data_IF_898052449005
#
_entry.id   IF_898052449005
#
_cell.length_a   1.000
_cell.length_b   1.000
_cell.length_c   1.000
_cell.angle_alpha   90.00
_cell.angle_beta   90.00
_cell.angle_gamma   90.00
#
_symmetry.space_group_name_H-M   'P 1'
#
loop_
_entity.id
_entity.type
_entity.pdbx_description
1 polymer ?
#
# COMPACT_ATOMS: atom_id res chain seq x y z
N UNK A 1 26.04 8.30 3.99
CA UNK A 1 25.44 9.34 4.40
C UNK A 1 24.01 8.50 3.89
N UNK A 2 23.37 7.93 4.77
CA UNK A 2 22.07 7.58 4.57
C UNK A 2 21.21 8.33 4.10
N UNK A 3 20.52 7.34 3.67
CA UNK A 3 19.25 8.26 2.76
C UNK A 3 18.22 7.65 3.69
N UNK A 4 17.08 8.53 4.00
CA UNK A 4 16.00 8.26 4.83
C UNK A 4 15.52 6.75 4.73
N UNK A 5 14.93 6.31 5.43
CA UNK A 5 13.89 5.12 5.37
C UNK A 5 12.94 5.30 3.90
N UNK A 6 12.43 3.92 3.10
CA UNK A 6 11.05 4.67 2.87
C UNK A 6 10.29 4.32 4.06
N UNK A 7 9.19 5.00 3.17
CA UNK A 7 7.97 5.41 4.58
C UNK A 7 6.81 4.78 3.59
N UNK A 8 6.40 3.98 4.37
CA UNK A 8 4.72 2.86 4.14
C UNK A 8 3.67 3.32 4.76
N UNK A 9 2.36 3.52 4.45
CA UNK A 9 1.01 3.56 4.72
C UNK A 9 0.65 2.51 4.57
N UNK A 10 0.49 1.31 5.98
CA UNK A 10 -0.53 -0.13 5.66
C UNK A 10 -2.11 0.68 6.09
N UNK A 11 -2.54 -0.09 5.56
CA UNK A 11 -3.89 -0.03 5.26
C UNK A 11 -4.57 -1.28 5.95
N UNK A 12 -5.21 -1.31 6.94
CA UNK A 12 -5.14 -2.58 7.67
C UNK A 12 -6.27 -2.63 8.53
N UNK A 13 -7.51 -3.24 9.02
CA UNK A 13 -8.14 -2.92 9.82
C UNK A 13 -7.99 -4.26 10.98
N UNK A 14 -7.61 -4.85 10.54
CA UNK A 14 -7.50 -6.25 11.67
C UNK A 14 -5.92 -5.71 12.78
N UNK A 15 -6.35 -5.36 13.82
CA UNK A 15 -5.57 -5.04 14.77
C UNK A 15 -3.90 -5.91 14.45
N UNK A 16 -4.24 -7.27 15.07
CA UNK A 16 -2.89 -7.92 14.99
C UNK A 16 -1.89 -7.87 13.57
N UNK A 17 -2.82 -8.09 12.00
CA UNK A 17 -2.46 -8.23 11.02
C UNK A 17 -1.86 -7.18 11.14
N UNK A 18 -2.09 -5.61 11.51
CA UNK A 18 -1.43 -4.20 11.26
C UNK A 18 -0.11 -4.48 11.72
N UNK A 19 -0.35 -4.95 13.30
CA UNK A 19 0.72 -4.90 14.07
C UNK A 19 1.90 -5.84 13.95
N UNK A 20 1.59 -7.12 12.95
CA UNK A 20 2.95 -7.59 12.70
C UNK A 20 3.19 -7.62 11.33
N UNK A 21 2.91 -6.86 10.82
CA UNK A 21 3.18 -5.76 9.10
C UNK A 21 3.81 -4.81 9.75
N UNK A 22 3.87 -4.16 10.70
CA UNK A 22 4.69 -2.58 11.57
C UNK A 22 5.77 -3.81 11.77
N UNK A 23 5.75 -4.45 12.41
CA UNK A 23 6.80 -5.48 13.21
C UNK A 23 8.04 -5.74 12.11
N UNK A 24 7.53 -6.78 11.22
CA UNK A 24 7.96 -7.15 10.18
C UNK A 24 9.06 -5.78 9.13
N UNK A 25 7.98 -4.90 9.01
CA UNK A 25 8.47 -4.01 7.87
C UNK A 25 9.21 -2.75 8.73
N UNK A 26 9.04 -2.43 9.61
CA UNK A 26 10.33 -1.79 10.40
C UNK A 26 11.47 -2.88 11.19
N UNK A 27 11.91 -3.85 10.97
CA UNK A 27 12.52 -4.50 11.32
C UNK A 27 13.49 -4.64 10.26
N UNK A 28 13.22 -5.03 9.10
CA UNK A 28 13.46 -5.00 7.47
C UNK A 28 13.72 -3.02 7.36
N UNK A 29 13.49 -2.09 8.04
CA UNK A 29 14.02 -1.13 7.66
C UNK A 29 13.30 0.09 7.25
N UNK A 30 12.12 -0.39 7.25
CA UNK A 30 11.15 0.65 6.42
C UNK A 30 10.47 1.30 7.67
N UNK A 31 9.87 2.50 7.47
CA UNK A 31 9.29 3.51 8.18
C UNK A 31 7.56 3.22 8.36
N UNK A 32 7.19 2.58 9.20
CA UNK A 32 5.69 2.39 8.74
C UNK A 32 4.52 2.91 9.36
N UNK A 33 3.68 3.60 8.80
CA UNK A 33 2.28 4.38 9.29
C UNK A 33 1.08 3.54 9.11
N UNK A 34 -0.03 2.88 10.35
CA UNK A 34 -1.04 1.72 10.34
C UNK A 34 -2.12 3.32 10.06
N UNK A 35 -3.10 2.31 9.03
CA UNK A 35 -4.24 3.10 9.11
C UNK A 35 -5.19 2.17 8.95
N UNK A 36 -6.00 1.76 10.31
CA UNK A 36 -7.41 0.74 10.36
C UNK A 36 -8.43 0.88 9.41
N UNK A 37 -8.47 2.31 8.68
CA UNK A 37 -9.64 2.57 7.61
C UNK A 37 -9.28 3.21 7.10
N UNK A 38 -10.16 3.81 5.63
CA UNK A 38 -10.15 4.31 5.03
C UNK A 38 -9.48 6.10 5.26
N UNK A 39 -10.85 6.70 6.19
CA UNK A 39 -10.91 7.65 6.79
C UNK A 39 -9.17 7.90 7.47
N UNK A 40 -8.67 7.30 7.75
CA UNK A 40 -7.17 7.50 8.71
C UNK A 40 -6.69 7.44 7.56
N UNK A 41 -6.62 6.61 6.55
CA UNK A 41 -6.04 6.32 5.88
C UNK A 41 -5.47 8.10 4.51
N UNK A 42 -6.92 8.45 4.38
CA UNK A 42 -6.42 9.95 3.72
C UNK A 42 -6.19 10.78 4.62
N UNK A 43 -6.14 10.82 5.68
CA UNK A 43 -5.32 11.62 6.51
C UNK A 43 -3.66 11.61 7.16
N UNK A 44 -3.49 10.21 6.45
CA UNK A 44 -2.33 9.61 6.99
C UNK A 44 -1.77 10.40 5.54
N UNK A 45 -2.10 10.13 4.47
CA UNK A 45 -1.58 10.75 2.74
C UNK A 45 -1.62 12.00 3.04
N UNK A 46 -2.50 12.79 3.50
CA UNK A 46 -2.51 14.45 3.11
C UNK A 46 -1.09 14.73 4.51
N UNK A 47 -0.88 13.78 5.66
CA UNK A 47 -0.01 14.85 6.40
C UNK A 47 1.32 14.35 6.58
N UNK A 48 1.60 13.50 5.72
CA UNK A 48 2.97 12.96 5.35
C UNK A 48 3.12 12.32 3.93
N UNK A 49 4.62 12.69 3.51
CA UNK A 49 5.14 12.16 2.59
C UNK A 49 5.40 10.69 2.41
N UNK A 50 4.98 9.74 1.74
CA UNK A 50 5.45 8.56 1.86
C UNK A 50 5.30 7.82 0.81
N UNK A 51 5.90 6.75 0.49
CA UNK A 51 6.68 5.43 -0.71
C UNK A 51 5.55 4.51 -1.02
N UNK A 52 4.89 4.13 -0.68
CA UNK A 52 4.27 2.77 -0.97
C UNK A 52 2.91 2.83 -0.01
N UNK A 53 2.04 2.50 -0.45
CA UNK A 53 0.93 2.33 0.15
C UNK A 53 0.49 1.22 -0.03
N UNK A 54 0.40 0.03 0.89
CA UNK A 54 0.43 -1.23 1.10
C UNK A 54 -1.17 -1.41 1.72
N UNK A 55 -2.44 -1.68 1.11
CA UNK A 55 -4.12 -1.65 1.35
C UNK A 55 -4.53 -3.25 0.96
N UNK A 56 -5.18 -3.26 1.96
CA UNK A 56 -6.22 -4.10 2.50
C UNK A 56 -7.39 -3.91 1.41
N UNK A 57 -7.73 -4.45 0.70
CA UNK A 57 -9.01 -4.00 -0.41
C UNK A 57 -10.32 -4.37 0.53
N UNK A 58 -10.97 -4.74 1.05
CA UNK A 58 -11.91 -4.60 2.31
C UNK A 58 -11.78 -4.31 3.45
N UNK A 59 -12.46 -2.59 3.68
CA UNK A 59 -12.05 -1.87 5.26
C UNK A 59 -13.40 -1.60 5.36
N UNK A 60 -13.30 -1.29 6.76
CA UNK A 60 -14.72 -1.23 6.93
C UNK A 60 -15.58 0.04 6.65
N UNK A 61 -15.00 0.91 6.10
CA UNK A 61 -15.86 1.97 5.31
C UNK A 61 -15.44 2.02 4.13
N UNK A 62 -15.26 0.75 3.61
CA UNK A 62 -15.02 0.88 1.99
C UNK A 62 -13.82 0.33 1.34
N UNK A 63 -13.41 0.51 -0.15
CA UNK A 63 -12.72 -0.64 -0.38
C UNK A 63 -11.13 0.05 -0.54
N UNK A 64 -10.30 -0.59 -0.69
CA UNK A 64 -8.79 -0.17 -0.95
C UNK A 64 -8.97 0.68 -2.61
N UNK A 65 -9.83 -0.15 -3.53
CA UNK A 65 -10.04 0.07 -5.13
C UNK A 65 -10.27 1.34 -5.06
N UNK A 66 -11.36 1.95 -4.19
CA UNK A 66 -11.68 3.64 -3.91
C UNK A 66 -11.20 4.61 -3.46
N UNK A 67 -10.44 4.13 -2.26
CA UNK A 67 -8.71 4.66 -1.63
C UNK A 67 -7.69 4.77 -2.68
N UNK A 68 -7.66 3.76 -3.37
CA UNK A 68 -6.61 4.14 -4.63
C UNK A 68 -6.95 5.38 -5.32
N UNK A 69 -8.15 5.02 -5.81
CA UNK A 69 -8.55 5.85 -7.19
C UNK A 69 -8.91 6.68 -6.65
N UNK A 70 -9.03 7.42 -5.11
CA UNK A 70 -9.15 8.81 -4.34
C UNK A 70 -8.44 9.25 -4.58
N UNK A 71 -6.95 8.65 -4.30
CA UNK A 71 -5.54 9.33 -4.02
C UNK A 71 -4.84 9.66 -5.00
N UNK A 72 -4.87 8.56 -5.97
CA UNK A 72 -4.18 9.06 -7.19
C UNK A 72 -4.91 9.81 -8.17
N UNK A 73 -5.99 10.54 -7.62
CA UNK A 73 -6.60 11.19 -8.30
C UNK A 73 -5.56 13.08 -8.23
N UNK A 74 -4.84 13.18 -7.03
CA UNK A 74 -4.28 14.08 -7.02
C UNK A 74 -2.80 14.26 -7.16
N UNK A 75 -2.01 12.72 -6.77
CA UNK A 75 -0.71 12.58 -6.97
C UNK A 75 -0.56 11.41 -7.29
N UNK A 76 0.65 11.14 -8.08
CA UNK A 76 0.94 9.31 -8.22
C UNK A 76 0.94 8.88 -7.03
N UNK A 77 0.48 7.33 -6.80
CA UNK A 77 0.63 6.72 -5.86
C UNK A 77 1.27 4.96 -6.60
N UNK A 78 2.27 4.73 -5.48
CA UNK A 78 2.53 3.47 -5.90
C UNK A 78 1.92 2.50 -4.73
N UNK A 79 1.31 1.62 -4.80
CA UNK A 79 0.48 1.50 -4.17
C UNK A 79 0.83 -0.68 -4.34
N UNK A 80 0.63 -1.58 -3.53
CA UNK A 80 0.13 -2.53 -3.23
C UNK A 80 -1.06 -2.99 -2.77
N UNK A 81 -1.66 -3.81 -3.37
CA UNK A 81 -3.45 -4.30 -2.59
C UNK A 81 -3.05 -5.52 -2.22
N UNK A 82 -3.59 -6.18 -1.07
CA UNK A 82 -3.62 -7.06 -0.64
C UNK A 82 -4.70 -7.95 -0.08
N UNK A 83 -5.21 -8.73 -0.29
CA UNK A 83 -6.79 -9.41 -0.07
C UNK A 83 -6.59 -10.70 -0.03
N UNK A 84 -8.01 -11.22 0.67
CA UNK A 84 -8.09 -12.77 1.03
C UNK A 84 -9.01 -13.06 -0.13
N UNK A 85 -9.38 -12.55 -1.18
CA UNK A 85 -10.21 -12.36 -2.64
C UNK A 85 -9.33 -12.05 -3.57
N UNK A 86 -9.21 -13.40 -4.36
CA UNK A 86 -8.29 -13.08 -5.43
C UNK A 86 -8.66 -13.70 -6.85
N UNK A 87 -9.86 -13.61 -6.90
CA UNK A 87 -10.22 -13.65 -8.37
C UNK A 87 -10.12 -13.02 -9.34
N UNK A 88 -9.73 -13.35 -10.61
CA UNK A 88 -9.40 -13.12 -11.52
C UNK A 88 -10.14 -11.34 -12.30
N UNK A 89 -11.18 -11.08 -11.69
CA UNK A 89 -11.95 -9.97 -11.22
C UNK A 89 -11.43 -8.89 -10.88
N UNK A 90 -10.92 -9.74 -9.27
CA UNK A 90 -10.53 -8.63 -8.34
C UNK A 90 -8.70 -8.21 -8.77
N UNK A 91 -8.20 -9.25 -9.31
CA UNK A 91 -6.85 -8.84 -9.54
C UNK A 91 -6.84 -7.82 -10.54
N UNK A 92 -7.92 -7.36 -11.78
CA UNK A 92 -7.52 -7.35 -12.80
C UNK A 92 -8.14 -5.54 -12.42
N UNK A 93 -9.54 -5.20 -11.54
CA UNK A 93 -9.62 -4.07 -11.09
C UNK A 93 -8.38 -3.59 -10.16
N UNK A 94 -7.78 -4.07 -9.44
CA UNK A 94 -6.64 -3.52 -8.67
C UNK A 94 -5.52 -2.85 -9.53
N UNK A 95 -5.43 -3.97 -10.88
CA UNK A 95 -4.84 -3.32 -12.05
C UNK A 95 -4.78 -2.23 -12.68
N UNK A 96 -6.58 -2.22 -12.87
CA UNK A 96 -6.77 -0.95 -13.53
C UNK A 96 -7.04 0.65 -12.58
N UNK A 97 -6.94 -0.09 -11.45
CA UNK A 97 -6.96 1.42 -10.71
C UNK A 97 -5.53 1.88 -10.42
N UNK A 98 -4.68 0.93 -10.69
CA UNK A 98 -3.37 1.48 -10.52
C UNK A 98 -2.69 1.31 -9.88
N UNK A 99 -3.23 -0.16 -8.84
CA UNK A 99 -2.16 -0.95 -7.93
C UNK A 99 -0.62 -1.58 -8.77
N UNK A 100 0.20 -1.48 -8.41
CA UNK A 100 1.26 -2.35 -8.92
C UNK A 100 1.70 -3.59 -8.65
N UNK A 101 0.86 -4.41 -7.98
CA UNK A 101 0.93 -6.03 -7.68
C UNK A 101 -0.14 -5.74 -6.54
N UNK A 102 -0.83 -7.23 -6.43
CA UNK A 102 -2.08 -7.46 -5.89
C UNK A 102 -1.80 -8.93 -5.11
N UNK A 103 -1.72 -8.90 -3.81
CA UNK A 103 -1.07 -10.07 -3.04
C UNK A 103 -1.91 -10.76 -2.21
N UNK A 104 -1.81 -11.66 -2.10
CA UNK A 104 -3.11 -12.92 -1.65
C UNK A 104 -2.64 -13.12 0.03
N UNK A 105 -3.60 -13.21 0.29
CA UNK A 105 -3.06 -13.44 1.93
C UNK A 105 -3.95 -15.09 2.26
N UNK A 106 -2.78 -15.65 2.81
CA UNK A 106 -1.96 -15.12 3.95
C UNK A 106 -0.94 -14.49 3.70
N UNK A 107 -0.37 -13.38 4.40
CA UNK A 107 0.73 -13.00 3.16
C UNK A 107 2.53 -13.71 3.76
N UNK A 108 3.09 -13.64 2.77
CA UNK A 108 4.08 -14.23 2.76
C UNK A 108 5.56 -13.37 2.64
N UNK A 109 6.32 -13.38 3.38
CA UNK A 109 7.02 -12.12 3.72
C UNK A 109 7.97 -12.17 2.54
N UNK A 110 8.08 -13.10 1.86
CA UNK A 110 9.62 -13.22 0.58
C UNK A 110 8.56 -12.22 -0.38
N UNK A 111 7.24 -12.65 -0.78
CA UNK A 111 6.15 -12.03 -1.93
C UNK A 111 6.72 -10.42 -1.18
N UNK A 112 5.66 -10.46 -0.03
CA UNK A 112 5.75 -8.45 0.33
C UNK A 112 6.69 -8.28 0.12
N UNK A 113 7.80 -8.52 0.94
CA UNK A 113 9.50 -7.51 0.12
C UNK A 113 9.45 -7.49 -0.92
N UNK A 114 9.23 -8.65 -1.88
CA UNK A 114 9.80 -8.27 -3.25
C UNK A 114 8.84 -7.33 -3.92
N UNK A 115 7.61 -7.34 -3.62
CA UNK A 115 6.60 -6.63 -4.19
C UNK A 115 7.17 -4.59 -3.29
N UNK A 116 7.20 -4.77 -2.29
CA UNK A 116 7.94 -3.64 -1.76
C UNK A 116 9.08 -3.02 -2.16
N UNK A 117 10.16 -4.12 -2.89
CA UNK A 117 11.36 -3.83 -3.61
C UNK A 117 10.89 -3.16 -5.14
N UNK A 118 10.40 -3.94 -5.78
CA UNK A 118 9.78 -3.61 -6.67
C UNK A 118 8.95 -2.31 -6.88
N UNK A 119 8.23 -2.04 -5.91
CA UNK A 119 7.41 -0.78 -5.85
C UNK A 119 8.26 0.73 -5.81
N UNK A 120 9.37 0.50 -5.13
CA UNK A 120 10.59 1.47 -4.20
C UNK A 120 11.32 1.73 -5.46
N UNK A 121 11.41 0.55 -6.55
CA UNK A 121 12.41 0.80 -7.39
C UNK A 121 12.43 1.39 -8.84
N UNK A 122 10.83 1.23 -8.79
CA UNK A 122 10.53 1.73 -9.74
C UNK A 122 10.25 3.34 -9.68
N UNK A 123 10.92 4.20 -11.54
CA UNK A 123 10.63 5.72 -11.03
C UNK A 123 9.09 6.35 -10.39
N UNK A 124 8.58 7.37 -9.93
CA UNK A 124 7.66 7.80 -9.42
C UNK A 124 6.74 8.09 -10.72
N UNK A 125 5.58 7.38 -10.59
CA UNK A 125 4.83 7.40 -11.78
C UNK A 125 4.61 8.99 -11.61
N UNK A 126 4.19 9.81 -13.32
CA UNK A 126 4.72 10.98 -12.90
C UNK A 126 3.39 11.77 -13.08
N UNK A 127 2.80 10.74 -14.14
CA UNK A 127 1.94 11.95 -14.97
C UNK A 127 2.68 13.20 -15.49
N UNK A 128 3.43 13.38 -15.63
CA UNK A 128 4.19 14.58 -15.58
C UNK A 128 5.55 14.67 -15.58
N UNK A 129 6.05 14.85 -16.80
CA UNK A 129 6.86 15.11 -16.34
C UNK A 129 7.38 15.50 -17.62
N UNK A 130 6.81 15.63 -17.45
CA UNK A 130 7.32 15.22 -18.24
C UNK A 130 7.47 15.99 -18.55
#
# INVERSE_FOLDING_TARGET
>A
MGREPYRIIVVEDHASTAEALRKFLTTIGYKVYIAPDIASARGLAKAIEFDVLLSDLRLPDGTGWDLMQELSATKPIRAIAISGHNTDVDIERSRKVGFLDHIAKPLVAEELTAAIERAVSKPRPTGARH
#
